data_IF_305551235246
#
_entry.id   IF_305551235246
#
_cell.length_a   1.000
_cell.length_b   1.000
_cell.length_c   1.000
_cell.angle_alpha   90.00
_cell.angle_beta   90.00
_cell.angle_gamma   90.00
#
_symmetry.space_group_name_H-M   'P 1'
#
loop_
_entity.id
_entity.type
_entity.pdbx_description
1 polymer ?
#
# COMPACT_ATOMS: atom_id res chain seq x y z
N UNK A 1 13.31 -46.84 15.63
CA UNK A 1 13.28 -45.59 15.03
C UNK A 1 14.89 -44.90 14.25
N UNK A 2 14.31 -45.75 12.86
CA UNK A 2 15.85 -44.47 11.78
C UNK A 2 16.05 -43.42 12.17
N UNK A 3 16.84 -42.93 12.81
CA UNK A 3 16.92 -41.62 12.49
C UNK A 3 17.22 -40.92 10.78
N UNK A 4 16.21 -40.23 10.89
CA UNK A 4 16.49 -39.35 9.77
C UNK A 4 17.93 -38.04 9.76
N UNK A 5 18.90 -38.25 9.47
CA UNK A 5 19.73 -37.53 9.08
C UNK A 5 19.26 -36.26 8.17
N UNK A 6 19.73 -35.32 8.26
CA UNK A 6 19.84 -33.68 7.42
C UNK A 6 20.77 -34.23 6.69
N UNK A 7 20.33 -34.29 5.38
CA UNK A 7 21.17 -33.95 4.72
C UNK A 7 21.73 -33.28 4.25
N UNK A 8 23.11 -32.95 4.07
CA UNK A 8 24.25 -32.24 4.36
C UNK A 8 24.45 -31.45 3.04
N UNK A 9 23.51 -30.36 2.64
CA UNK A 9 22.97 -29.78 1.88
C UNK A 9 23.90 -28.22 1.92
N UNK A 10 24.26 -28.07 0.73
CA UNK A 10 25.41 -26.42 1.07
C UNK A 10 24.58 -24.94 1.73
N UNK A 11 24.96 -24.64 2.49
CA UNK A 11 23.92 -23.55 3.17
C UNK A 11 23.97 -22.33 1.87
N UNK A 12 22.23 -22.25 1.45
CA UNK A 12 22.16 -21.12 0.66
C UNK A 12 21.72 -20.01 1.46
N UNK A 13 22.76 -19.25 1.30
CA UNK A 13 22.29 -17.69 1.70
C UNK A 13 21.57 -17.25 0.79
N UNK A 14 19.93 -17.01 1.29
CA UNK A 14 19.24 -16.76 0.77
C UNK A 14 19.31 -15.00 1.04
N UNK A 15 19.81 -13.93 0.30
CA UNK A 15 19.74 -12.88 0.05
C UNK A 15 18.38 -12.25 0.12
N UNK A 16 17.58 -11.88 0.91
CA UNK A 16 16.25 -11.17 1.24
C UNK A 16 16.59 -9.54 0.33
N UNK A 17 16.29 -9.58 -0.98
CA UNK A 17 16.54 -8.05 -1.70
C UNK A 17 15.28 -7.40 -1.14
N UNK A 18 15.89 -6.61 0.17
CA UNK A 18 14.49 -5.68 0.95
C UNK A 18 14.03 -4.20 0.07
N UNK A 19 14.79 -4.39 -0.57
CA UNK A 19 14.53 -2.76 -1.10
C UNK A 19 14.97 -3.02 -2.88
N UNK A 20 13.83 -1.78 -3.26
CA UNK A 20 13.70 -2.15 -5.11
C UNK A 20 13.43 -0.44 -5.26
N UNK A 21 14.59 0.09 -5.92
CA UNK A 21 14.91 1.30 -6.37
C UNK A 21 14.69 1.55 -7.99
N UNK A 22 13.81 0.38 -8.15
CA UNK A 22 13.00 0.31 -9.56
C UNK A 22 13.67 0.32 -10.85
N UNK A 23 15.02 0.61 -10.80
CA UNK A 23 16.22 0.75 -11.93
C UNK A 23 16.40 -0.30 -13.22
N UNK A 24 15.91 -1.36 -12.77
CA UNK A 24 15.73 -2.46 -13.75
C UNK A 24 14.23 -2.34 -15.32
N UNK A 25 14.67 -3.00 -15.91
CA UNK A 25 13.48 -2.95 -16.72
C UNK A 25 12.26 -3.94 -16.66
N UNK A 26 12.03 -4.60 -15.81
CA UNK A 26 11.16 -5.67 -15.06
C UNK A 26 10.96 -5.33 -13.92
N UNK A 27 9.81 -5.39 -13.00
CA UNK A 27 9.26 -5.48 -11.95
C UNK A 27 10.21 -6.85 -11.20
N UNK A 28 10.69 -6.82 -10.14
CA UNK A 28 11.64 -8.01 -9.15
C UNK A 28 10.17 -8.96 -9.10
N UNK A 29 10.63 -10.42 -8.65
CA UNK A 29 9.34 -11.59 -8.22
C UNK A 29 8.41 -10.77 -7.42
N UNK A 30 9.21 -10.27 -6.23
CA UNK A 30 9.23 -10.18 -4.56
C UNK A 30 7.62 -9.31 -4.81
N UNK A 31 7.37 -8.48 -5.48
CA UNK A 31 6.32 -8.00 -6.16
C UNK A 31 5.04 -8.81 -6.71
N UNK A 32 3.48 -8.69 -6.44
CA UNK A 32 2.79 -8.90 -6.38
C UNK A 32 1.62 -8.14 -6.58
N UNK A 33 0.39 -8.83 -7.49
CA UNK A 33 -0.76 -8.05 -7.89
C UNK A 33 -1.98 -8.98 -7.24
N UNK A 34 -2.99 -8.18 -6.47
CA UNK A 34 -3.98 -8.84 -5.95
C UNK A 34 -4.47 -9.52 -6.95
N UNK A 35 -4.78 -8.87 -8.10
CA UNK A 35 -5.47 -9.48 -9.27
C UNK A 35 -4.64 -8.92 -10.96
N UNK A 36 -5.39 -9.39 -12.17
CA UNK A 36 -4.83 -9.62 -13.04
C UNK A 36 -4.20 -7.90 -13.28
N UNK A 37 -2.80 -7.18 -13.73
CA UNK A 37 -3.36 -5.66 -13.47
C UNK A 37 -3.26 -5.20 -15.15
N UNK A 38 -4.14 -3.83 -14.77
CA UNK A 38 -3.87 -3.32 -16.07
C UNK A 38 -2.68 -3.09 -17.01
N UNK A 39 -1.78 -3.54 -17.70
CA UNK A 39 -0.42 -3.25 -18.07
C UNK A 39 -0.32 -1.86 -18.36
N UNK A 40 -0.70 -1.21 -18.96
CA UNK A 40 -0.26 -0.09 -19.38
C UNK A 40 -0.34 1.18 -18.44
N UNK A 41 -1.34 0.55 -17.18
CA UNK A 41 -1.45 0.92 -15.68
C UNK A 41 -0.29 1.10 -14.93
N UNK A 42 0.50 0.17 -14.95
CA UNK A 42 2.17 0.54 -14.29
C UNK A 42 3.58 0.74 -15.13
N UNK A 43 3.90 1.11 -14.71
CA UNK A 43 5.67 1.43 -15.87
C UNK A 43 6.44 2.27 -15.05
N UNK A 44 7.84 1.16 -15.34
CA UNK A 44 9.46 1.53 -14.55
C UNK A 44 10.10 2.51 -15.48
N UNK A 45 10.10 3.72 -15.32
CA UNK A 45 10.70 4.62 -16.19
C UNK A 45 11.19 5.65 -15.32
N UNK A 46 12.59 6.30 -14.98
CA UNK A 46 13.26 7.22 -14.60
C UNK A 46 13.78 6.84 -13.23
N UNK A 47 14.11 5.50 -12.95
CA UNK A 47 14.48 4.72 -11.56
C UNK A 47 13.11 4.86 -10.75
N UNK A 48 11.88 5.05 -10.93
CA UNK A 48 10.43 4.94 -10.83
C UNK A 48 9.49 4.37 -10.99
N UNK A 49 8.61 3.91 -9.70
CA UNK A 49 7.45 3.14 -10.52
C UNK A 49 6.14 4.13 -10.52
N UNK A 50 5.90 4.12 -11.80
CA UNK A 50 4.40 5.23 -12.11
C UNK A 50 3.04 4.00 -12.02
N UNK A 51 2.37 4.66 -11.04
CA UNK A 51 0.61 3.73 -11.18
C UNK A 51 -0.09 4.06 -11.01
N UNK A 52 -0.69 4.20 -12.20
CA UNK A 52 -1.73 4.91 -13.03
C UNK A 52 -3.49 4.58 -11.98
N UNK A 53 -3.55 5.71 -11.74
CA UNK A 53 -4.97 5.62 -10.73
C UNK A 53 -6.16 5.15 -11.12
N UNK A 54 -6.18 4.07 -10.83
CA UNK A 54 -7.94 3.60 -10.75
C UNK A 54 -9.09 3.83 -10.21
N UNK A 55 -10.59 4.09 -11.25
CA UNK A 55 -11.41 4.61 -10.48
C UNK A 55 -12.24 4.09 -9.69
N UNK A 56 -11.54 2.46 -9.28
CA UNK A 56 -12.02 1.78 -8.77
C UNK A 56 -10.82 2.05 -7.24
N UNK A 57 -11.52 2.30 -5.82
CA UNK A 57 -10.73 1.96 -4.84
C UNK A 57 -10.75 0.36 -4.21
N UNK A 58 -9.47 0.31 -3.36
CA UNK A 58 -9.08 -0.84 -2.71
C UNK A 58 -10.15 -1.98 -2.14
N UNK A 59 -11.86 -1.22 -1.92
CA UNK A 59 -12.70 -2.22 -1.41
C UNK A 59 -13.49 -2.82 -2.61
N UNK A 60 -13.04 -3.20 -3.49
CA UNK A 60 -13.46 -3.56 -5.14
C UNK A 60 -12.77 -4.57 -5.51
N UNK A 61 -13.30 -5.56 -5.97
CA UNK A 61 -12.29 -6.69 -6.44
C UNK A 61 -12.24 -6.45 -8.30
N UNK A 62 -12.18 -5.09 -8.68
CA UNK A 62 -12.31 -4.06 -10.38
C UNK A 62 -10.93 -2.94 -9.65
N UNK A 63 -10.67 -3.27 -8.39
CA UNK A 63 -9.38 -2.28 -8.30
C UNK A 63 -8.15 -3.40 -8.57
N UNK A 64 -7.12 -2.96 -9.47
CA UNK A 64 -6.65 -3.78 -10.65
C UNK A 64 -5.03 -2.88 -10.12
N UNK A 65 -4.87 -1.74 -9.73
CA UNK A 65 -3.25 -1.11 -9.80
C UNK A 65 -3.09 -1.27 -8.81
N UNK A 66 -2.78 -2.13 -7.62
CA UNK A 66 -2.29 -2.37 -6.57
C UNK A 66 -1.36 -3.40 -6.55
N UNK A 67 0.28 -2.69 -5.49
CA UNK A 67 1.21 -3.68 -6.31
C UNK A 67 2.15 -3.56 -4.87
N UNK A 68 2.18 -5.25 -4.49
CA UNK A 68 2.19 -5.70 -3.02
C UNK A 68 3.36 -6.26 -3.15
N UNK A 69 4.04 -6.53 -1.42
CA UNK A 69 5.10 -7.44 -1.21
C UNK A 69 4.08 -8.07 -0.07
N UNK A 70 4.66 -9.82 0.62
CA UNK A 70 4.62 -10.28 1.70
C UNK A 70 5.00 -9.59 2.60
N UNK A 71 4.39 -9.27 3.96
CA UNK A 71 4.83 -9.55 5.03
C UNK A 71 5.96 -11.21 5.48
N UNK A 72 7.43 -10.91 5.45
CA UNK A 72 7.83 -12.07 5.60
C UNK A 72 8.37 -12.23 6.93
N UNK A 73 8.08 -10.86 8.03
CA UNK A 73 8.61 -11.13 9.06
C UNK A 73 7.36 -10.03 10.06
N UNK A 74 7.45 -10.47 11.49
CA UNK A 74 6.77 -9.82 12.32
C UNK A 74 7.34 -8.30 12.80
N UNK A 75 8.55 -8.13 12.40
CA UNK A 75 9.35 -6.98 13.08
C UNK A 75 10.02 -6.56 11.84
N UNK A 76 9.09 -5.45 10.80
CA UNK A 76 10.17 -4.63 10.01
C UNK A 76 9.38 -2.66 10.02
N UNK A 77 10.64 -2.49 9.29
CA UNK A 77 10.17 -1.12 8.86
C UNK A 77 9.58 -0.92 6.84
N UNK A 78 9.11 -0.82 6.58
CA UNK A 78 8.35 -0.05 5.31
C UNK A 78 8.58 0.95 4.82
N UNK A 79 9.40 1.65 3.81
CA UNK A 79 9.18 2.89 3.80
C UNK A 79 9.11 3.07 2.18
N UNK A 80 8.15 3.82 1.88
CA UNK A 80 7.62 4.18 -0.08
C UNK A 80 8.34 5.63 -0.16
N UNK A 81 9.32 5.89 -1.19
CA UNK A 81 9.72 7.39 -0.92
C UNK A 81 8.31 7.55 -2.78
N UNK A 82 7.78 8.58 -2.06
CA UNK A 82 6.57 9.03 -3.31
C UNK A 82 7.08 10.53 -3.74
N UNK A 83 7.01 10.81 -4.88
CA UNK A 83 7.20 12.29 -5.43
C UNK A 83 6.05 12.37 -5.25
N UNK A 84 6.04 14.06 -4.41
CA UNK A 84 4.76 14.76 -4.43
C UNK A 84 4.04 14.82 -5.13
N UNK A 85 2.84 14.04 -5.11
CA UNK A 85 2.01 13.62 -6.14
C UNK A 85 1.15 15.13 -6.81
N UNK A 86 0.71 15.92 -7.78
CA UNK A 86 -0.54 16.60 -8.27
C UNK A 86 -2.06 15.58 -8.35
N UNK A 87 -2.69 15.83 -6.92
CA UNK A 87 -4.31 15.52 -7.17
C UNK A 87 -4.88 16.23 -7.11
N UNK A 88 -6.35 15.45 -7.66
CA UNK A 88 -7.20 16.72 -7.61
C UNK A 88 -8.48 16.01 -6.74
N UNK A 89 -9.52 16.85 -6.64
CA UNK A 89 -10.46 16.33 -5.34
C UNK A 89 -10.69 14.98 -5.30
N UNK A 90 -10.68 14.55 -4.13
CA UNK A 90 -11.42 12.45 -3.88
C UNK A 90 -9.88 11.84 -4.43
N UNK A 91 -8.77 12.71 -5.27
CA UNK A 91 -7.86 11.17 -5.39
C UNK A 91 -7.02 11.01 -4.27
N UNK A 92 -6.38 10.04 -4.42
CA UNK A 92 -5.35 9.34 -3.35
C UNK A 92 -4.31 8.76 -3.80
N UNK A 93 -3.28 8.54 -2.79
CA UNK A 93 -2.24 7.16 -3.01
C UNK A 93 -1.48 7.58 -1.98
N UNK A 94 -0.37 6.11 -1.94
CA UNK A 94 0.03 5.98 -1.32
C UNK A 94 0.54 4.83 -0.55
N UNK A 95 0.54 4.07 0.78
CA UNK A 95 1.05 2.79 1.12
C UNK A 95 -0.18 1.90 1.57
N UNK A 96 -0.37 0.42 1.59
CA UNK A 96 -0.76 -0.59 2.15
C UNK A 96 -0.70 -0.81 3.23
N UNK A 97 -1.35 -1.53 3.94
CA UNK A 97 -1.18 -2.56 4.60
C UNK A 97 -2.88 -3.51 4.15
N UNK A 98 -2.43 -4.32 3.40
CA UNK A 98 -3.68 -5.09 2.45
C UNK A 98 -3.93 -6.67 2.61
N UNK A 99 -5.07 -7.15 2.95
CA UNK A 99 -5.35 -8.75 3.18
C UNK A 99 -6.25 -8.78 1.86
N UNK A 100 -7.29 -7.88 1.73
CA UNK A 100 -8.33 -8.30 0.72
C UNK A 100 -9.29 -6.89 0.44
N UNK A 101 -10.20 -7.06 -0.40
CA UNK A 101 -10.75 -5.68 -0.80
C UNK A 101 -12.08 -5.57 0.54
N UNK A 102 -12.28 -6.42 1.69
CA UNK A 102 -13.00 -5.99 2.65
C UNK A 102 -11.87 -5.78 3.54
N UNK A 103 -10.54 -6.04 3.83
CA UNK A 103 -9.29 -5.82 4.99
C UNK A 103 -8.64 -5.31 4.66
N UNK A 104 -8.09 -3.66 5.10
CA UNK A 104 -6.91 -2.95 4.47
C UNK A 104 -6.75 -2.23 5.26
N UNK A 105 -5.59 -1.15 5.45
CA UNK A 105 -5.37 0.37 6.01
C UNK A 105 -4.73 0.31 4.83
N UNK A 106 -5.03 2.08 4.40
CA UNK A 106 -4.70 3.31 3.55
C UNK A 106 -3.56 3.84 4.60
N UNK A 107 -2.86 4.76 3.78
CA UNK A 107 -2.05 5.45 4.45
C UNK A 107 -1.18 5.87 3.43
N UNK A 108 -2.16 7.42 3.12
CA UNK A 108 -1.70 7.84 1.72
C UNK A 108 -2.46 9.32 2.02
N UNK A 109 -1.50 10.25 0.66
CA UNK A 109 -1.58 11.61 1.12
C UNK A 109 -2.88 11.71 -0.34
N UNK A 110 -3.62 12.60 0.01
CA UNK A 110 -5.41 12.59 -0.54
C UNK A 110 -5.52 14.67 -0.66
N UNK A 111 -5.92 14.53 -1.84
CA UNK A 111 -6.68 15.88 -1.97
C UNK A 111 -8.01 15.94 -1.67
N UNK A 112 -8.26 17.17 -0.61
CA UNK A 112 -9.66 17.32 0.38
C UNK A 112 -10.72 18.27 -0.76
N UNK A 113 -11.81 17.97 -0.43
CA UNK A 113 -13.14 18.17 -1.51
C UNK A 113 -13.64 19.45 -1.74
N UNK A 114 -12.71 20.35 -0.83
CA UNK A 114 -12.69 22.21 -0.75
C UNK A 114 -12.71 22.40 -1.59
N UNK A 115 -13.33 23.37 -2.17
CA UNK A 115 -13.60 24.65 -3.00
C UNK A 115 -12.04 24.78 -3.46
N UNK A 116 -10.82 24.64 -2.76
CA UNK A 116 -9.52 25.57 -2.67
C UNK A 116 -8.93 24.16 -2.39
N UNK A 117 -8.76 23.00 -2.99
CA UNK A 117 -8.22 21.68 -2.63
C UNK A 117 -6.86 21.84 -1.38
N UNK A 118 -6.81 20.70 -0.78
CA UNK A 118 -5.46 20.80 0.03
C UNK A 118 -5.16 19.40 -0.03
N UNK A 119 -3.94 18.98 0.37
CA UNK A 119 -2.95 18.12 -0.19
C UNK A 119 -2.84 17.46 1.90
N UNK A 120 -3.80 16.29 1.67
CA UNK A 120 -3.55 15.91 3.00
C UNK A 120 -3.15 14.46 3.71
N UNK A 121 -2.21 13.63 4.58
CA UNK A 121 -2.11 12.44 4.52
C UNK A 121 -2.87 11.96 5.95
N UNK A 122 -3.39 11.18 6.20
CA UNK A 122 -4.20 10.08 6.70
C UNK A 122 -3.90 8.95 6.73
N UNK A 123 -4.61 7.68 7.70
CA UNK A 123 -4.32 6.46 7.52
C UNK A 123 -5.85 6.02 7.71
N UNK A 124 -6.75 5.10 7.10
CA UNK A 124 -8.05 4.94 6.91
C UNK A 124 -7.71 3.20 7.04
N UNK A 125 -8.82 2.58 8.26
CA UNK A 125 -8.67 1.24 8.17
C UNK A 125 -10.16 0.74 7.47
N UNK A 126 -10.35 -0.52 6.46
CA UNK A 126 -11.19 -1.32 6.43
C UNK A 126 -11.58 -2.09 7.19
N UNK A 127 -12.60 -2.92 7.96
CA UNK A 127 -12.41 -3.54 8.55
C UNK A 127 -13.91 -4.71 8.45
N UNK A 128 -13.87 -5.27 7.10
CA UNK A 128 -15.35 -5.94 6.73
C UNK A 128 -16.25 -4.58 6.23
N UNK A 129 -16.83 -4.33 7.34
CA UNK A 129 -18.18 -3.45 6.17
C UNK A 129 -17.97 -1.98 7.27
N UNK A 130 -17.19 -1.63 8.17
CA UNK A 130 -16.68 -0.92 8.93
C UNK A 130 -15.28 0.12 7.84
N UNK A 131 -15.83 1.22 8.12
CA UNK A 131 -14.59 2.15 8.24
C UNK A 131 -13.92 3.24 8.75
N UNK A 132 -12.39 3.40 9.61
CA UNK A 132 -12.52 4.11 10.21
C UNK A 132 -11.31 5.13 9.51
N UNK A 133 -11.31 6.44 9.68
CA UNK A 133 -10.75 7.06 9.27
C UNK A 133 -10.29 8.02 10.47
N UNK A 134 -8.67 7.88 10.69
CA UNK A 134 -8.15 8.61 11.59
C UNK A 134 -7.75 10.16 11.16
N UNK A 135 -7.53 10.86 12.23
CA UNK A 135 -7.17 12.59 11.70
C UNK A 135 -5.72 12.40 10.83
N UNK A 136 -5.57 13.63 10.07
CA UNK A 136 -5.04 13.94 9.12
C UNK A 136 -4.58 14.54 9.26
N UNK A 137 -2.75 14.91 8.82
CA UNK A 137 -2.40 15.95 8.94
C UNK A 137 -1.99 17.06 7.30
N UNK A 138 -1.60 17.98 7.27
CA UNK A 138 -1.42 18.65 6.23
C UNK A 138 -0.07 18.47 5.50
N UNK A 139 -0.26 18.38 4.56
CA UNK A 139 1.07 18.30 3.48
C UNK A 139 1.42 19.14 3.19
N UNK A 140 2.73 19.38 2.98
CA UNK A 140 3.61 20.31 2.46
C UNK A 140 3.85 20.81 1.52
N UNK A 141 3.39 20.76 0.11
CA UNK A 141 3.18 20.14 -1.30
C UNK A 141 4.43 21.38 -1.94
N UNK A 142 5.46 22.17 -0.88
CA UNK A 142 6.43 22.68 -1.48
C UNK A 142 7.50 22.09 -1.68
N UNK A 143 7.47 20.55 -0.81
CA UNK A 143 8.88 19.70 -0.71
C UNK A 143 8.43 18.96 -2.72
N UNK A 144 9.46 18.22 -2.90
CA UNK A 144 9.55 17.40 -4.17
C UNK A 144 8.85 16.52 -3.91
N UNK A 145 9.29 15.77 -2.60
CA UNK A 145 9.09 14.30 -2.33
C UNK A 145 8.47 14.07 -0.59
N UNK A 146 8.41 12.73 -0.20
CA UNK A 146 7.32 12.71 0.90
C UNK A 146 7.33 11.53 1.24
N UNK A 147 8.27 11.18 2.25
CA UNK A 147 8.64 9.64 2.56
C UNK A 147 7.65 9.18 3.50
N UNK A 148 6.82 7.48 3.01
CA UNK A 148 5.51 7.14 3.97
C UNK A 148 6.22 6.35 4.53
N UNK A 149 6.53 5.65 5.77
CA UNK A 149 6.86 4.65 6.66
C UNK A 149 5.88 3.98 7.59
N UNK A 150 5.69 2.70 7.69
CA UNK A 150 5.05 1.98 8.48
C UNK A 150 5.89 1.13 9.11
N UNK A 151 6.21 1.37 10.55
CA UNK A 151 7.01 0.59 11.33
C UNK A 151 6.02 -1.04 12.01
N UNK A 152 5.56 -1.90 11.54
CA UNK A 152 5.41 -2.87 12.18
C UNK A 152 5.97 -3.90 13.64
N UNK A 153 5.55 -4.07 13.90
CA UNK A 153 6.10 -4.87 15.31
C UNK A 153 4.86 -5.98 16.32
N UNK A 154 4.75 -7.37 15.71
CA UNK A 154 3.78 -7.97 15.44
C UNK A 154 2.12 -7.70 15.60
N UNK A 155 1.27 -7.45 16.23
CA UNK A 155 0.42 -6.83 15.72
C UNK A 155 0.05 -4.94 15.71
N UNK A 156 1.09 -4.85 15.68
CA UNK A 156 1.48 -3.28 15.94
C UNK A 156 1.71 -2.34 14.83
N UNK A 157 1.28 -1.44 14.51
CA UNK A 157 1.43 -0.23 13.38
C UNK A 157 1.62 0.73 13.79
N UNK A 158 2.85 1.50 13.25
CA UNK A 158 3.06 2.44 13.49
C UNK A 158 3.19 3.44 12.10
N UNK A 159 2.38 5.03 11.66
CA UNK A 159 1.95 5.05 10.75
C UNK A 159 2.84 6.79 10.71
N UNK A 160 4.33 6.93 9.67
CA UNK A 160 4.81 8.31 10.15
C UNK A 160 5.35 8.77 8.41
N UNK A 161 5.76 9.86 8.77
CA UNK A 161 5.96 10.65 7.06
C UNK A 161 7.61 11.48 7.81
N UNK A 162 8.56 11.74 6.86
CA UNK A 162 9.42 12.52 6.70
C UNK A 162 9.43 13.03 5.22
N UNK A 163 10.25 14.27 5.03
CA UNK A 163 10.15 15.06 3.87
C UNK A 163 11.71 15.03 3.76
N UNK A 164 12.80 14.21 4.23
CA UNK A 164 14.54 14.14 4.43
C UNK A 164 14.43 13.01 4.92
N UNK A 165 14.11 11.76 5.13
CA UNK A 165 14.22 10.00 5.20
C UNK A 165 14.80 10.26 6.36
N UNK A 166 14.83 10.86 7.56
CA UNK A 166 15.40 11.10 8.78
C UNK A 166 14.87 11.56 9.72
N UNK A 167 14.06 12.49 9.53
CA UNK A 167 13.15 13.18 10.63
C UNK A 167 11.73 12.68 10.36
N UNK A 168 11.52 11.66 11.23
CA UNK A 168 9.84 11.47 11.27
C UNK A 168 8.66 11.83 11.74
N UNK A 169 7.53 12.56 11.27
CA UNK A 169 6.66 12.37 12.09
C UNK A 169 5.51 11.62 12.33
N UNK A 170 5.38 11.32 13.59
CA UNK A 170 3.89 10.35 13.47
C UNK A 170 2.68 10.94 13.22
N UNK A 171 1.85 9.97 12.41
CA UNK A 171 0.45 10.03 11.97
C UNK A 171 -0.27 9.38 13.32
N UNK A 172 -0.08 8.11 13.24
CA UNK A 172 -0.63 7.68 13.87
C UNK A 172 -0.17 6.00 14.67
N UNK A 173 -0.69 5.51 15.77
CA UNK A 173 -0.52 4.37 15.69
C UNK A 173 -1.16 3.47 16.46
N UNK A 174 -1.72 2.46 15.50
CA UNK A 174 -2.57 1.59 15.78
C UNK A 174 -1.98 0.01 16.34
N UNK A 175 -2.41 -0.25 18.00
CA UNK A 175 -2.38 -1.18 18.64
C UNK A 175 -2.44 -2.20 18.78
N UNK A 176 -3.17 -2.50 17.60
CA UNK A 176 -3.71 -4.14 17.26
C UNK A 176 -4.59 -3.74 15.60
N UNK A 177 -3.96 -5.10 15.53
CA UNK A 177 -4.32 -4.65 13.79
C UNK A 177 -4.23 -6.46 13.54
N UNK A 178 -5.63 -7.26 14.35
CA UNK A 178 -5.28 -8.68 14.23
C UNK A 178 -6.06 -9.14 13.33
N UNK A 179 -7.00 -8.01 12.93
CA UNK A 179 -7.99 -8.20 11.86
C UNK A 179 -7.24 -8.00 10.22
N UNK A 180 -5.88 -7.72 10.04
CA UNK A 180 -5.17 -8.52 9.20
C UNK A 180 -4.48 -9.65 9.07
N UNK A 181 -4.92 -10.46 10.16
CA UNK A 181 -4.29 -12.03 10.32
C UNK A 181 -6.06 -12.75 9.47
N UNK A 182 -5.46 -14.00 9.28
CA UNK A 182 -6.19 -14.93 8.70
C UNK A 182 -7.72 -15.41 9.83
N UNK A 183 -7.10 -15.25 10.77
CA UNK A 183 -8.07 -15.59 12.84
C UNK A 183 -8.63 -14.21 12.33
N UNK A 184 -8.40 -13.50 12.49
CA UNK A 184 -9.45 -11.73 12.55
C UNK A 184 -9.85 -11.37 11.55
N UNK A 185 -9.86 -11.78 10.19
CA UNK A 185 -10.70 -10.79 9.43
C UNK A 185 -12.19 -11.39 9.43
N UNK A 186 -12.86 -10.61 9.38
CA UNK A 186 -14.47 -10.48 9.60
C UNK A 186 -15.37 -10.55 8.40
N UNK A 187 -14.90 -11.10 7.07
CA UNK A 187 -15.49 -10.80 5.87
C UNK A 187 -14.14 -11.20 4.96
N UNK A 188 -14.63 -12.14 4.13
CA UNK A 188 -13.68 -12.29 2.64
C UNK A 188 -13.37 -13.94 2.99
N UNK A 189 -12.66 -13.97 2.44
CA UNK A 189 -11.49 -15.21 1.86
C UNK A 189 -10.02 -15.46 2.78
N UNK A 190 -10.17 -16.55 3.46
CA UNK A 190 -8.96 -16.80 4.50
C UNK A 190 -7.71 -17.35 3.74
N UNK A 191 -6.72 -17.60 4.14
CA UNK A 191 -5.33 -18.30 3.60
C UNK A 191 -4.53 -17.37 2.39
N UNK A 192 -5.34 -15.69 2.71
CA UNK A 192 -4.23 -15.02 1.59
C UNK A 192 -3.02 -14.31 2.54
N UNK A 193 -2.75 -13.86 3.62
CA UNK A 193 -1.75 -13.08 4.64
C UNK A 193 -2.02 -11.71 4.39
N UNK A 194 -1.66 -10.82 5.11
CA UNK A 194 -0.99 -9.59 5.09
C UNK A 194 0.02 -9.32 4.57
N UNK A 195 -0.19 -8.26 3.68
CA UNK A 195 0.45 -8.20 2.41
C UNK A 195 1.10 -6.44 2.89
N UNK A 196 1.92 -5.67 2.22
CA UNK A 196 2.22 -4.62 2.68
C UNK A 196 2.82 -4.00 0.94
N UNK A 197 2.31 -2.76 0.53
CA UNK A 197 2.67 -2.17 -0.99
C UNK A 197 1.72 -1.00 -0.81
N UNK A 198 1.88 -0.48 -2.40
CA UNK A 198 1.16 0.70 -2.81
C UNK A 198 0.08 0.58 -4.27
N UNK A 199 -0.46 1.96 -3.86
CA UNK A 199 -1.59 2.15 -4.50
C UNK A 199 -1.81 3.41 -4.70
N UNK A 200 -2.66 3.29 -5.98
CA UNK A 200 -2.91 5.15 -6.44
C UNK A 200 -4.57 4.64 -6.79
N UNK A 201 -5.38 6.01 -6.43
CA UNK A 201 -6.64 5.96 -6.58
C UNK A 201 -7.40 7.55 -7.33
N UNK A 202 -7.80 7.70 -8.27
CA UNK A 202 -8.17 8.24 -9.19
C UNK A 202 -9.19 9.23 -8.74
N UNK A 203 -9.89 8.71 -7.84
CA UNK A 203 -11.25 9.71 -7.35
C UNK A 203 -12.23 8.93 -8.31
N UNK A 204 -13.69 9.51 -7.64
CA UNK A 204 -15.00 9.15 -9.18
C UNK A 204 -15.63 10.40 -9.68
N UNK A 205 -14.87 11.94 -9.05
CA UNK A 205 -15.34 12.68 -9.82
C UNK A 205 -14.84 13.18 -11.07
N UNK A 206 -15.91 13.50 -11.99
CA UNK A 206 -15.38 14.01 -12.80
C UNK A 206 -15.69 13.37 -13.79
N UNK A 207 -15.71 11.67 -14.27
CA UNK A 207 -15.46 11.11 -15.05
C UNK A 207 -17.68 10.78 -15.37
N UNK A 208 -17.81 11.03 -16.69
CA UNK A 208 -18.87 10.66 -17.04
C UNK A 208 -18.64 9.05 -17.60
N UNK A 209 -19.25 8.31 -16.49
CA UNK A 209 -19.16 6.54 -16.62
C UNK A 209 -20.14 6.11 -18.06
N UNK A 210 -19.35 5.74 -18.72
CA UNK A 210 -19.91 4.79 -19.76
C UNK A 210 -19.29 3.46 -19.11
N UNK A 211 -20.17 2.60 -18.61
CA UNK A 211 -19.98 1.31 -18.34
C UNK A 211 -19.33 0.45 -19.52
N UNK A 212 -18.72 -0.44 -19.28
CA UNK A 212 -17.89 -1.25 -20.26
C UNK A 212 -19.20 -2.16 -20.72
N UNK A 213 -20.70 -2.26 -21.01
CA UNK A 213 -21.46 -2.78 -21.27
C UNK A 213 -22.24 -2.33 -22.16
N UNK A 214 -21.86 -0.79 -22.78
CA UNK A 214 -22.18 -0.56 -24.25
C UNK A 214 -23.87 -0.38 -24.36
N UNK A 215 -24.52 0.39 -23.39
CA UNK A 215 -25.84 1.05 -23.07
C UNK A 215 -25.54 2.30 -22.80
#
# INVERSE_FOLDING_TARGET
>A
SALQVKPDLPEMIWEDESDDDFNNSYLSNEWWFPRVPEMDGIKLKDSHIHIKGSRYNLDTMKAKNILLRRQKHFRFSAVCKLCMPELYPGQNCGMTCYYDENTYIKFGVFATLEETPRLMLNVVEKIGDEVITHDGVCVDNSNKDIYLKIDTNNLRRTFSYSYNDKDYNKVVTLDNVYYLCDEGIRKGKRFTGAMIGMYAYAGSFGQEYTDDAGN
#
